data_IF_935489109016
#
_entry.id   IF_935489109016
#
_cell.length_a   1.000
_cell.length_b   1.000
_cell.length_c   1.000
_cell.angle_alpha   90.00
_cell.angle_beta   90.00
_cell.angle_gamma   90.00
#
_symmetry.space_group_name_H-M   'P 1'
#
loop_
_entity.id
_entity.type
_entity.pdbx_description
1 polymer ?
#
# COMPACT_ATOMS: atom_id res chain seq x y z
N UNK A 1 5.48 -23.89 -5.57
CA UNK A 1 3.81 -24.54 -5.32
C UNK A 1 2.68 -24.33 -5.38
N UNK A 2 2.94 -22.36 -5.78
CA UNK A 2 1.80 -21.34 -6.84
C UNK A 2 1.19 -20.90 -5.18
N UNK A 3 1.67 -20.57 -4.17
CA UNK A 3 1.20 -19.78 -2.37
C UNK A 3 1.92 -18.64 -2.75
N UNK A 4 0.92 -17.58 -2.29
CA UNK A 4 1.61 -16.24 -2.13
C UNK A 4 2.14 -16.07 -0.67
N UNK A 5 3.02 -15.00 -0.95
CA UNK A 5 3.85 -14.72 0.84
C UNK A 5 3.80 -13.17 0.73
N UNK A 6 3.57 -12.97 2.18
CA UNK A 6 3.20 -11.33 2.51
C UNK A 6 4.04 -11.40 3.15
N UNK A 7 4.92 -10.63 3.33
CA UNK A 7 5.28 -9.91 4.77
C UNK A 7 4.95 -8.16 4.99
N UNK A 8 4.80 -8.07 6.59
CA UNK A 8 4.51 -6.97 6.91
C UNK A 8 5.29 -6.45 8.36
N UNK A 9 5.85 -4.97 8.02
CA UNK A 9 6.44 -4.75 9.67
C UNK A 9 6.10 -3.22 9.91
N UNK A 10 5.53 -2.89 10.96
CA UNK A 10 5.13 -1.83 11.33
C UNK A 10 6.18 -1.24 12.23
N UNK A 11 7.09 0.35 11.25
CA UNK A 11 8.10 0.64 12.07
C UNK A 11 8.04 1.50 13.11
N UNK A 12 7.32 1.69 13.75
CA UNK A 12 7.25 2.35 15.39
C UNK A 12 7.55 2.31 16.72
N UNK A 13 7.97 3.43 17.10
CA UNK A 13 9.13 3.11 18.74
C UNK A 13 8.19 3.09 19.66
N UNK A 14 6.79 3.44 19.64
CA UNK A 14 5.46 3.76 20.44
C UNK A 14 4.67 2.83 19.82
N UNK A 15 3.91 1.98 19.22
CA UNK A 15 3.12 1.11 19.28
C UNK A 15 3.84 -0.39 19.86
N UNK A 16 3.03 -1.03 20.41
CA UNK A 16 3.07 -2.07 21.45
C UNK A 16 2.46 -3.27 19.63
N UNK A 17 3.35 -4.63 19.78
CA UNK A 17 2.57 -5.76 18.29
C UNK A 17 1.64 -6.18 19.29
N UNK A 18 0.55 -5.90 19.49
CA UNK A 18 -0.95 -6.43 20.27
C UNK A 18 -1.43 -7.17 18.70
N UNK A 19 -1.81 -8.66 18.90
CA UNK A 19 -3.00 -9.33 17.77
C UNK A 19 -4.05 -8.71 18.46
N UNK A 20 -5.03 -8.14 17.17
CA UNK A 20 -6.24 -7.93 17.29
C UNK A 20 -7.29 -8.60 16.63
N UNK A 21 -8.25 -8.69 17.43
CA UNK A 21 -9.55 -10.15 17.17
C UNK A 21 -10.54 -9.30 16.91
N UNK A 22 -11.22 -9.51 15.73
CA UNK A 22 -12.70 -8.76 15.33
C UNK A 22 -13.34 -10.37 14.90
N UNK A 23 -14.31 -10.59 15.81
CA UNK A 23 -14.70 -11.72 15.71
C UNK A 23 -15.81 -11.90 14.31
N UNK A 24 -16.40 -12.90 14.12
CA UNK A 24 -17.38 -12.62 13.01
C UNK A 24 -19.02 -12.54 13.90
N UNK A 25 -19.29 -12.00 12.75
CA UNK A 25 -21.12 -11.47 13.18
C UNK A 25 -22.20 -11.44 12.05
N UNK A 26 -23.43 -11.83 12.70
CA UNK A 26 -24.47 -10.96 11.94
C UNK A 26 -24.69 -10.01 12.57
N UNK A 27 -25.34 -8.80 11.43
CA UNK A 27 -25.96 -7.40 12.70
C UNK A 27 -26.95 -7.35 11.91
N UNK A 28 -27.91 -6.42 12.53
CA UNK A 28 -29.14 -5.88 12.43
C UNK A 28 -28.66 -4.62 10.84
N UNK A 29 -29.42 -4.68 10.06
CA UNK A 29 -29.79 -3.80 9.13
C UNK A 29 -30.01 -2.09 9.79
N UNK A 30 -28.88 -1.42 9.42
CA UNK A 30 -29.00 -0.21 10.25
C UNK A 30 -28.06 0.46 11.90
N UNK A 31 -27.28 -0.86 12.12
CA UNK A 31 -26.24 -0.82 12.85
C UNK A 31 -25.61 0.02 12.60
N UNK A 32 -25.29 0.92 13.51
CA UNK A 32 -24.04 1.67 13.30
C UNK A 32 -22.42 1.14 14.31
N UNK A 33 -21.10 1.59 13.56
CA UNK A 33 -20.19 1.66 14.54
C UNK A 33 -19.03 2.52 14.75
N UNK A 34 -18.79 2.84 15.33
CA UNK A 34 -17.80 4.37 15.88
C UNK A 34 -16.35 3.79 14.94
N UNK A 35 -16.09 4.98 14.72
CA UNK A 35 -14.43 4.43 13.82
C UNK A 35 -13.99 5.70 14.82
N UNK A 36 -12.90 4.73 15.14
CA UNK A 36 -11.58 5.62 15.75
C UNK A 36 -10.05 5.80 15.01
N UNK A 37 -9.51 6.93 14.64
CA UNK A 37 -8.36 6.77 14.21
C UNK A 37 -6.81 5.72 14.91
N UNK A 38 -6.70 4.84 14.09
CA UNK A 38 -5.58 3.77 14.11
C UNK A 38 -4.90 4.09 15.51
N UNK A 39 -4.02 4.86 14.90
CA UNK A 39 -2.47 5.53 15.75
C UNK A 39 -3.09 6.20 17.17
N UNK A 40 -4.34 7.33 17.15
CA UNK A 40 -4.30 7.94 18.11
C UNK A 40 -5.69 7.65 19.38
N UNK A 41 -6.35 6.72 18.93
CA UNK A 41 -7.76 6.78 19.36
C UNK A 41 -8.48 7.49 19.09
N UNK A 42 -8.40 9.15 18.48
CA UNK A 42 -9.48 10.04 18.16
C UNK A 42 -10.63 9.69 17.48
N UNK A 43 -11.80 9.63 17.95
CA UNK A 43 -13.10 9.56 17.38
C UNK A 43 -13.04 10.13 16.43
N UNK A 44 -13.11 9.44 15.18
CA UNK A 44 -13.83 10.39 13.59
C UNK A 44 -15.33 10.07 13.11
N UNK A 45 -16.30 9.35 13.63
CA UNK A 45 -17.65 9.52 12.99
C UNK A 45 -17.91 7.98 13.16
N UNK A 46 -18.94 7.77 12.51
CA UNK A 46 -19.87 6.83 12.40
C UNK A 46 -19.96 6.25 11.04
N UNK A 47 -19.63 4.97 11.08
CA UNK A 47 -20.02 4.05 9.42
C UNK A 47 -21.17 2.68 9.97
N UNK A 48 -22.06 2.61 9.02
CA UNK A 48 -23.03 1.52 8.81
C UNK A 48 -22.41 -0.17 8.55
N UNK A 49 -22.35 -0.92 9.60
CA UNK A 49 -22.30 -1.90 10.35
C UNK A 49 -22.53 -2.96 8.90
N UNK A 50 -21.85 -3.58 8.04
CA UNK A 50 -21.58 -4.57 7.07
C UNK A 50 -22.64 -5.55 8.29
N UNK A 51 -24.03 -5.92 7.17
CA UNK A 51 -24.79 -7.06 7.65
C UNK A 51 -23.91 -8.33 8.19
N UNK A 52 -23.52 -8.74 7.44
CA UNK A 52 -22.00 -9.71 7.73
C UNK A 52 -20.49 -9.68 8.14
N UNK A 53 -19.92 -9.80 9.43
CA UNK A 53 -18.88 -9.52 9.03
C UNK A 53 -18.11 -11.05 9.29
N UNK A 54 -16.95 -10.95 8.86
CA UNK A 54 -15.76 -12.26 9.05
C UNK A 54 -14.55 -12.06 10.47
N UNK A 55 -14.52 -13.34 10.20
CA UNK A 55 -13.45 -12.94 11.68
C UNK A 55 -12.07 -12.17 11.34
N UNK A 56 -11.21 -11.72 11.86
CA UNK A 56 -10.28 -11.02 11.75
C UNK A 56 -9.30 -11.37 12.73
N UNK A 57 -7.94 -11.52 12.31
CA UNK A 57 -7.17 -11.66 13.05
C UNK A 57 -5.51 -10.89 12.93
N UNK A 58 -5.17 -10.15 13.67
CA UNK A 58 -4.18 -9.23 12.84
C UNK A 58 -4.46 -9.03 11.32
N UNK A 59 -3.58 -8.76 10.56
CA UNK A 59 -3.76 -8.25 9.07
C UNK A 59 -4.40 -8.81 8.54
N UNK A 60 -5.11 -10.01 8.80
CA UNK A 60 -5.42 -11.58 8.29
C UNK A 60 -7.07 -11.75 8.44
N UNK A 61 -8.05 -12.56 7.53
CA UNK A 61 -9.42 -12.55 8.04
C UNK A 61 -9.45 -14.41 7.78
N UNK A 62 -10.79 -15.56 7.90
CA UNK A 62 -10.93 -16.51 8.02
C UNK A 62 -10.57 -17.26 6.19
N UNK A 63 -10.07 -16.08 5.36
CA UNK A 63 -10.38 -16.89 4.03
C UNK A 63 -8.58 -16.58 3.50
N UNK A 64 -7.97 -16.44 4.55
CA UNK A 64 -6.52 -16.31 4.17
C UNK A 64 -6.37 -14.86 3.34
N UNK A 65 -7.38 -13.86 3.27
CA UNK A 65 -7.26 -12.51 3.19
C UNK A 65 -6.38 -11.72 3.68
N UNK A 66 -5.27 -11.07 3.59
CA UNK A 66 -4.37 -10.38 3.69
C UNK A 66 -3.99 -8.90 3.37
N UNK A 67 -4.21 -7.85 4.28
CA UNK A 67 -3.66 -6.56 3.92
C UNK A 67 -2.59 -5.95 4.96
N UNK A 68 -1.50 -5.81 4.46
CA UNK A 68 -0.97 -5.05 5.10
C UNK A 68 -0.33 -3.24 4.27
N UNK A 69 0.38 -2.81 5.12
CA UNK A 69 0.53 -1.60 4.20
C UNK A 69 2.02 -0.63 4.21
N UNK A 70 1.89 0.48 4.00
CA UNK A 70 3.48 1.74 4.17
C UNK A 70 2.82 2.99 4.02
N UNK A 71 2.89 3.97 4.77
CA UNK A 71 2.00 5.21 4.74
C UNK A 71 3.46 6.01 3.94
N UNK A 72 3.20 6.20 2.84
CA UNK A 72 4.01 7.18 2.05
C UNK A 72 4.39 8.80 1.88
N UNK A 73 3.27 9.40 2.97
CA UNK A 73 2.33 10.87 2.88
C UNK A 73 1.76 11.11 1.45
N UNK A 74 2.71 11.56 0.46
CA UNK A 74 2.47 12.44 -0.61
C UNK A 74 2.19 13.50 -0.22
N UNK A 75 1.05 14.51 -1.04
CA UNK A 75 0.79 15.49 -1.08
C UNK A 75 0.14 15.68 0.15
N UNK A 76 0.87 16.68 0.83
CA UNK A 76 -0.11 16.80 2.48
C UNK A 76 -1.32 18.02 2.15
N UNK A 77 -1.58 18.92 1.46
CA UNK A 77 -2.72 19.02 0.89
C UNK A 77 -3.98 18.34 0.26
N UNK A 78 -4.05 17.37 -0.03
CA UNK A 78 -4.93 15.66 -0.41
C UNK A 78 -5.03 15.42 1.18
N UNK A 79 -4.39 15.76 2.38
CA UNK A 79 -5.22 15.35 3.72
C UNK A 79 -6.62 15.60 3.85
N UNK A 80 -7.34 14.71 3.59
CA UNK A 80 -9.02 14.65 4.41
C UNK A 80 -8.96 14.53 5.69
N UNK A 81 -8.51 16.18 6.31
CA UNK A 81 -9.55 15.68 8.10
C UNK A 81 -10.72 15.65 8.47
N UNK A 82 -11.62 15.63 7.34
CA UNK A 82 -13.32 15.80 7.62
C UNK A 82 -13.85 14.11 7.07
N UNK A 83 -12.55 13.40 6.46
CA UNK A 83 -13.14 12.11 6.54
C UNK A 83 -13.35 11.09 7.81
N UNK A 84 -13.73 10.11 7.61
CA UNK A 84 -14.33 9.20 9.23
C UNK A 84 -13.39 7.88 9.13
N UNK A 85 -12.49 7.53 7.74
CA UNK A 85 -12.26 6.20 7.31
C UNK A 85 -10.24 6.61 7.55
N UNK A 86 -9.78 5.90 8.59
CA UNK A 86 -8.37 6.36 8.48
C UNK A 86 -7.48 5.04 7.77
N UNK A 87 -6.29 4.76 7.72
CA UNK A 87 -5.76 3.76 7.05
C UNK A 87 -5.38 2.17 7.83
N UNK A 88 -5.85 2.13 8.95
CA UNK A 88 -5.94 1.19 10.09
C UNK A 88 -7.21 0.84 10.10
N UNK A 89 -8.42 1.69 10.04
CA UNK A 89 -9.43 1.76 10.16
C UNK A 89 -9.89 0.84 8.67
N UNK A 90 -9.43 0.78 7.79
CA UNK A 90 -9.67 0.28 6.43
C UNK A 90 -9.52 -1.04 6.21
N UNK A 91 -8.57 -1.02 7.10
CA UNK A 91 -7.94 -2.43 6.92
C UNK A 91 -8.73 -3.13 7.33
N UNK A 92 -9.10 -3.01 8.86
CA UNK A 92 -9.77 -4.14 9.66
C UNK A 92 -11.25 -4.21 8.89
N UNK A 93 -12.17 -2.92 8.34
CA UNK A 93 -13.29 -3.27 7.78
C UNK A 93 -13.16 -3.79 6.22
N UNK A 94 -11.92 -3.26 5.73
CA UNK A 94 -12.22 -4.44 4.07
C UNK A 94 -11.24 -6.05 4.57
N UNK A 95 -10.86 -6.41 5.41
CA UNK A 95 -11.02 -7.69 6.02
C UNK A 95 -12.15 -8.41 6.49
N UNK A 96 -12.87 -7.89 7.54
CA UNK A 96 -14.00 -8.06 7.55
C UNK A 96 -15.00 -8.30 6.95
N UNK A 97 -15.06 -7.53 5.34
CA UNK A 97 -16.29 -7.22 4.80
C UNK A 97 -15.54 -7.90 3.12
N UNK A 98 -14.74 -8.93 3.12
CA UNK A 98 -14.08 -9.35 1.76
C UNK A 98 -13.77 -10.77 2.11
N UNK A 99 -13.31 -11.54 0.74
CA UNK A 99 -13.56 -12.73 0.71
C UNK A 99 -11.57 -13.02 0.18
N UNK A 100 -11.74 -11.86 -0.84
CA UNK A 100 -10.79 -11.60 -1.74
C UNK A 100 -10.10 -10.95 -2.09
N UNK A 101 -9.05 -10.68 -2.40
CA UNK A 101 -8.14 -9.37 -2.83
C UNK A 101 -9.13 -8.14 -3.49
N UNK A 102 -9.70 -8.45 -4.72
CA UNK A 102 -10.38 -7.63 -5.26
C UNK A 102 -11.82 -7.14 -4.75
N UNK A 103 -12.33 -8.02 -4.07
CA UNK A 103 -13.50 -7.72 -2.95
C UNK A 103 -12.88 -6.87 -2.09
N UNK A 104 -11.95 -6.49 -1.61
CA UNK A 104 -11.00 -5.78 -0.48
C UNK A 104 -10.91 -4.61 -1.33
N UNK A 105 -10.19 -4.57 -2.41
CA UNK A 105 -10.17 -3.14 -3.10
C UNK A 105 -11.53 -2.78 -2.90
N UNK A 106 -12.39 -3.61 -3.99
CA UNK A 106 -13.42 -2.63 -4.14
C UNK A 106 -14.50 -2.43 -2.82
N UNK A 107 -14.40 -3.03 -1.65
CA UNK A 107 -15.21 -2.33 -0.43
C UNK A 107 -14.46 -1.50 0.40
N UNK A 108 -12.63 -1.69 0.04
CA UNK A 108 -11.71 -0.44 0.84
C UNK A 108 -12.51 0.93 -0.39
N UNK A 109 -12.27 0.94 -1.71
CA UNK A 109 -12.56 2.10 -2.30
C UNK A 109 -14.01 2.51 -2.13
N UNK A 110 -15.02 1.76 -1.69
CA UNK A 110 -16.59 1.96 -1.63
C UNK A 110 -16.23 2.80 -0.41
N UNK A 111 -15.96 2.56 0.29
CA UNK A 111 -15.94 3.08 2.11
C UNK A 111 -15.56 4.23 2.16
N UNK A 112 -14.08 4.47 0.99
CA UNK A 112 -13.66 5.82 1.29
C UNK A 112 -14.41 6.69 0.82
N UNK A 113 -15.14 6.34 -0.90
CA UNK A 113 -15.77 7.05 -1.62
C UNK A 113 -17.09 7.82 -0.70
N UNK A 114 -17.83 6.58 0.08
CA UNK A 114 -18.83 6.85 1.20
C UNK A 114 -18.67 8.06 2.06
N UNK A 115 -17.43 8.01 3.15
CA UNK A 115 -16.80 8.24 4.61
C UNK A 115 -15.83 9.46 4.47
N UNK A 116 -15.20 9.43 3.05
CA UNK A 116 -14.13 10.16 3.52
C UNK A 116 -12.58 9.43 3.73
N UNK A 117 -11.63 9.77 3.81
CA UNK A 117 -10.49 9.15 3.50
C UNK A 117 -9.36 9.84 4.82
N UNK A 118 -9.16 9.81 5.51
CA UNK A 118 -8.46 10.58 6.93
C UNK A 118 -7.39 10.78 7.00
N UNK A 119 -6.43 9.37 5.91
CA UNK A 119 -4.97 9.38 6.51
C UNK A 119 -4.35 9.89 5.37
N UNK A 120 -2.96 10.37 5.08
CA UNK A 120 -2.23 10.77 4.20
C UNK A 120 -2.11 9.63 3.27
N UNK A 121 -1.17 9.56 1.95
CA UNK A 121 -1.18 8.53 1.10
C UNK A 121 -0.60 7.09 1.64
N UNK A 122 -1.29 6.51 1.25
CA UNK A 122 -1.28 4.36 1.45
C UNK A 122 -0.72 4.11 0.46
N UNK A 123 0.34 2.55 0.29
CA UNK A 123 0.28 1.68 -0.53
C UNK A 123 0.10 0.40 0.62
N UNK A 124 -0.81 -0.48 0.20
CA UNK A 124 -1.88 -1.43 0.44
C UNK A 124 -1.33 -2.59 -0.35
N UNK A 125 -0.20 -3.36 0.11
CA UNK A 125 -0.57 -5.14 0.13
C UNK A 125 -1.47 -5.62 0.12
N UNK A 126 -2.55 -6.49 -0.78
CA UNK A 126 -3.98 -7.32 -0.50
C UNK A 126 -3.36 -8.03 -1.45
N UNK A 127 -4.10 -9.53 -0.63
CA UNK A 127 -3.31 -10.79 -1.00
C UNK A 127 -4.10 -11.64 -0.41
N UNK A 128 -4.79 -12.48 -1.84
CA UNK A 128 -5.52 -14.22 -1.09
C UNK A 128 -4.62 -15.06 -1.31
N UNK A 129 -5.18 -16.22 -1.33
CA UNK A 129 -4.22 -17.95 -1.73
C UNK A 129 -3.98 -17.63 -3.32
N UNK A 130 -4.83 -16.51 -3.89
CA UNK A 130 -4.62 -16.88 -5.41
C UNK A 130 -3.53 -15.57 -6.18
N UNK A 131 -3.84 -14.48 -5.43
CA UNK A 131 -3.27 -13.46 -6.33
C UNK A 131 -2.83 -12.08 -4.65
N UNK A 132 -2.17 -11.45 -5.38
CA UNK A 132 -1.07 -10.59 -4.42
C UNK A 132 -1.12 -8.65 -5.42
N UNK A 133 -1.87 -7.59 -4.89
CA UNK A 133 -2.40 -6.34 -5.34
C UNK A 133 -1.81 -5.30 -4.54
N UNK A 134 -0.83 -4.28 -5.40
CA UNK A 134 -0.62 -3.44 -4.56
C UNK A 134 -0.96 -2.19 -5.07
N UNK A 135 -2.02 -1.55 -3.91
CA UNK A 135 -2.93 -0.42 -4.22
C UNK A 135 -2.35 0.71 -3.34
N UNK A 136 -2.28 1.81 -4.05
CA UNK A 136 -2.17 2.73 -3.41
C UNK A 136 -2.93 4.28 -3.78
N UNK A 137 -3.17 4.68 -2.79
CA UNK A 137 -4.18 5.47 -2.45
C UNK A 137 -3.90 6.75 -1.75
N UNK A 138 -4.15 8.16 -2.26
CA UNK A 138 -4.42 9.47 -1.33
C UNK A 138 -6.09 9.90 -1.41
N UNK A 139 -6.15 11.07 -0.65
CA UNK A 139 -7.04 11.66 -0.28
C UNK A 139 -7.07 12.64 -1.16
N UNK A 140 -8.58 13.68 -1.57
CA UNK A 140 -8.73 14.65 -2.61
C UNK A 140 -8.92 16.29 -1.80
N UNK A 141 -7.86 16.13 -0.25
CA UNK A 141 -7.91 17.13 0.32
C UNK A 141 -9.26 17.73 1.58
N UNK A 142 -9.47 18.38 2.23
CA UNK A 142 -10.50 19.10 3.21
C UNK A 142 -11.70 19.06 2.21
N UNK A 143 -12.59 18.76 2.77
CA UNK A 143 -14.31 18.63 2.18
C UNK A 143 -14.62 18.13 1.28
N UNK A 144 -13.64 17.38 0.39
CA UNK A 144 -13.81 16.54 -0.69
C UNK A 144 -13.90 15.03 -0.08
N UNK A 145 -14.96 14.63 -0.68
CA UNK A 145 -15.05 13.23 -0.18
C UNK A 145 -14.24 12.46 -1.31
N UNK A 146 -13.75 10.93 -0.49
CA UNK A 146 -13.08 10.05 -1.37
C UNK A 146 -11.70 10.11 -1.76
N UNK A 147 -11.16 8.93 -2.12
CA UNK A 147 -9.77 9.07 -2.99
C UNK A 147 -9.49 9.00 -4.11
N UNK A 148 -8.29 9.62 -4.59
CA UNK A 148 -7.57 8.52 -5.92
C UNK A 148 -6.72 7.34 -5.58
N UNK A 149 -7.18 6.16 -6.50
CA UNK A 149 -6.38 5.41 -6.34
C UNK A 149 -5.92 4.55 -7.48
N UNK A 150 -5.07 3.68 -7.40
CA UNK A 150 -4.77 2.74 -8.26
C UNK A 150 -3.82 1.68 -7.43
N UNK A 151 -4.42 -0.26 -8.37
CA UNK A 151 -4.49 -1.08 -7.78
C UNK A 151 -3.52 -1.82 -8.37
N UNK A 152 -2.78 -2.35 -8.72
CA UNK A 152 -1.68 -3.65 -10.09
C UNK A 152 -1.94 -4.74 -9.31
N UNK A 153 -1.90 -5.75 -10.13
CA UNK A 153 -1.75 -7.40 -10.00
C UNK A 153 -0.05 -7.38 -9.75
N UNK A 154 0.43 -8.24 -9.00
CA UNK A 154 1.81 -8.59 -8.81
C UNK A 154 1.42 -10.05 -9.82
N UNK A 155 2.56 -9.85 -10.82
CA UNK A 155 2.83 -11.35 -11.33
C UNK A 155 3.33 -12.78 -11.03
N UNK A 156 2.33 -13.55 -11.22
CA UNK A 156 2.73 -14.87 -10.35
C UNK A 156 4.07 -15.74 -10.14
N UNK A 157 5.18 -14.62 -11.06
CA UNK A 157 6.60 -15.35 -11.02
C UNK A 157 7.33 -13.75 -10.60
N UNK A 158 6.99 -12.94 -10.31
CA UNK A 158 7.63 -11.78 -9.47
C UNK A 158 7.33 -11.27 -8.35
N UNK A 159 8.01 -11.02 -7.32
CA UNK A 159 8.01 -10.30 -6.25
C UNK A 159 7.64 -8.52 -6.32
N UNK A 160 7.48 -7.74 -5.61
CA UNK A 160 7.61 -6.64 -5.21
C UNK A 160 7.45 -6.34 -3.92
N UNK A 161 7.79 -5.01 -3.41
CA UNK A 161 8.01 -4.51 -2.20
C UNK A 161 8.09 -2.57 -2.43
N UNK A 162 6.94 -1.74 -0.88
CA UNK A 162 7.11 -0.91 -0.65
C UNK A 162 7.81 -0.49 0.44
N UNK A 163 8.06 0.61 0.80
CA UNK A 163 8.46 0.83 1.78
C UNK A 163 8.45 2.31 2.30
N UNK A 164 7.54 3.20 2.69
CA UNK A 164 6.95 4.68 2.84
C UNK A 164 7.12 5.36 1.39
N UNK A 165 7.35 4.97 0.77
CA UNK A 165 6.98 5.79 -0.66
C UNK A 165 5.97 4.89 -2.44
N UNK A 166 5.45 6.06 -2.59
CA UNK A 166 4.86 5.39 -3.45
C UNK A 166 5.36 4.69 -5.13
N UNK A 167 4.92 3.80 -5.65
CA UNK A 167 5.70 2.84 -6.58
C UNK A 167 4.94 2.69 -7.80
N UNK A 168 3.95 3.21 -7.98
CA UNK A 168 3.17 3.04 -9.04
C UNK A 168 3.60 4.09 -10.47
N UNK A 169 4.29 3.97 -11.01
CA UNK A 169 4.68 4.83 -11.91
C UNK A 169 3.38 4.88 -13.42
N UNK A 170 3.75 4.39 -14.23
CA UNK A 170 2.91 4.03 -15.30
C UNK A 170 1.78 2.24 -14.99
N UNK A 171 0.77 2.71 -15.45
CA UNK A 171 0.02 1.74 -15.14
C UNK A 171 -1.12 1.27 -16.39
N UNK A 172 -1.59 -0.01 -17.03
CA UNK A 172 -2.12 -0.07 -18.12
C UNK A 172 -3.54 0.06 -17.75
N UNK A 173 -4.26 0.95 -18.08
CA UNK A 173 -5.59 1.33 -17.59
C UNK A 173 -6.60 0.45 -18.71
N UNK A 174 -6.18 0.12 -19.84
CA UNK A 174 -6.65 -1.55 -20.73
C UNK A 174 -7.14 -2.70 -20.04
N UNK A 175 -6.48 -2.63 -19.26
CA UNK A 175 -6.08 -4.02 -18.70
C UNK A 175 -6.74 -4.35 -17.01
N UNK A 176 -8.01 -4.73 -17.72
CA UNK A 176 -9.00 -4.55 -16.24
C UNK A 176 -9.04 -6.00 -15.50
N UNK A 177 -7.94 -6.77 -16.10
CA UNK A 177 -7.31 -8.21 -15.28
C UNK A 177 -6.67 -8.07 -14.22
N UNK A 178 -5.53 -7.10 -14.65
CA UNK A 178 -4.71 -7.24 -13.42
C UNK A 178 -4.13 -5.32 -13.20
N UNK A 179 -5.11 -4.43 -13.51
CA UNK A 179 -5.38 -3.13 -13.04
C UNK A 179 -6.79 -2.64 -13.06
N UNK A 180 -7.10 -1.96 -11.41
CA UNK A 180 -7.84 -0.74 -11.13
C UNK A 180 -7.67 -0.20 -10.48
N UNK A 181 -8.66 1.32 -10.75
CA UNK A 181 -8.08 2.69 -10.51
C UNK A 181 -9.51 3.59 -10.37
N UNK A 182 -8.91 4.75 -9.79
CA UNK A 182 -10.11 5.33 -9.27
C UNK A 182 -10.51 6.44 -10.95
N UNK A 183 -11.84 6.69 -11.58
CA UNK A 183 -12.46 6.81 -12.68
C UNK A 183 -11.54 8.40 -12.70
N UNK A 184 -11.27 9.10 -11.56
CA UNK A 184 -10.91 10.43 -12.02
C UNK A 184 -8.98 10.41 -11.63
N UNK A 185 -9.14 9.22 -11.37
CA UNK A 185 -7.14 9.27 -11.08
C UNK A 185 -6.21 10.11 -11.90
N UNK A 186 -6.82 9.89 -13.45
CA UNK A 186 -6.11 11.68 -13.86
C UNK A 186 -6.59 12.90 -14.17
N UNK A 187 -7.66 12.76 -14.38
CA UNK A 187 -8.73 14.04 -14.52
C UNK A 187 -8.37 14.90 -13.01
N UNK A 188 -8.62 14.23 -11.83
CA UNK A 188 -8.05 15.12 -10.85
C UNK A 188 -6.53 15.25 -10.78
N UNK A 189 -5.62 15.05 -11.08
CA UNK A 189 -4.24 15.44 -11.21
C UNK A 189 -4.15 16.83 -12.04
N UNK A 190 -4.75 16.55 -13.43
CA UNK A 190 -4.76 17.64 -14.25
C UNK A 190 -5.30 19.07 -13.25
N UNK A 191 -6.59 18.53 -12.41
CA UNK A 191 -7.38 20.07 -11.89
C UNK A 191 -6.24 20.55 -11.19
N UNK A 192 -5.54 19.86 -10.39
CA UNK A 192 -4.81 20.22 -8.98
C UNK A 192 -3.59 20.65 -9.69
N UNK A 193 -3.02 20.55 -11.18
CA UNK A 193 -2.44 20.84 -12.04
C UNK A 193 -0.48 20.32 -11.60
N UNK A 194 -1.03 18.95 -11.46
CA UNK A 194 -0.10 17.92 -10.93
C UNK A 194 0.72 17.04 -11.93
N UNK A 195 -0.09 17.02 -13.69
CA UNK A 195 0.16 16.70 -14.68
C UNK A 195 -0.71 17.08 -15.49
N UNK A 196 -0.11 17.87 -17.10
CA UNK A 196 -0.27 18.21 -18.49
C UNK A 196 -0.26 17.64 -19.65
N UNK A 197 0.58 16.35 -18.96
CA UNK A 197 0.62 15.19 -19.90
C UNK A 197 -0.52 14.75 -20.94
N UNK A 198 -0.23 13.52 -21.56
CA UNK A 198 -0.95 12.81 -22.45
C UNK A 198 -1.03 11.22 -21.30
N UNK A 199 -2.57 11.15 -21.00
CA UNK A 199 -2.75 10.02 -20.45
C UNK A 199 -1.68 8.95 -20.16
N UNK A 200 -1.48 7.97 -21.35
CA UNK A 200 -0.12 7.10 -21.34
C UNK A 200 1.68 7.70 -20.22
N UNK A 201 1.20 8.88 -20.37
CA UNK A 201 2.61 8.89 -19.89
C UNK A 201 2.24 9.69 -18.30
N UNK A 202 1.05 9.35 -17.64
CA UNK A 202 0.59 9.44 -16.77
C UNK A 202 1.36 8.70 -15.38
N UNK A 203 2.14 9.08 -14.38
CA UNK A 203 2.33 8.41 -13.49
C UNK A 203 1.98 8.67 -12.21
N UNK A 204 1.24 7.76 -11.50
CA UNK A 204 0.74 8.17 -10.23
C UNK A 204 1.65 8.50 -9.04
N UNK A 205 2.69 8.03 -8.75
CA UNK A 205 3.91 8.32 -7.64
C UNK A 205 3.99 9.62 -7.78
N UNK A 206 4.24 10.34 -9.51
CA UNK A 206 5.02 11.40 -9.87
C UNK A 206 4.09 12.81 -9.49
N UNK A 207 2.51 12.52 -9.92
CA UNK A 207 1.84 13.16 -9.38
C UNK A 207 1.02 13.35 -7.88
N UNK A 208 0.99 12.64 -7.55
CA UNK A 208 0.58 12.72 -5.90
C UNK A 208 1.57 12.33 -4.75
N UNK A 209 2.93 11.89 -5.16
CA UNK A 209 3.93 11.23 -4.28
C UNK A 209 5.03 11.58 -4.90
N UNK A 210 5.30 12.73 -5.17
CA UNK A 210 6.98 13.13 -5.81
C UNK A 210 7.91 13.24 -4.54
N UNK A 211 9.00 11.83 -5.60
CA UNK A 211 10.05 11.66 -4.52
C UNK A 211 11.20 12.91 -4.42
N UNK A 212 11.50 12.63 -3.16
CA UNK A 212 12.58 13.69 -2.63
C UNK A 212 14.18 13.06 -2.46
N UNK A 213 14.69 13.70 -2.05
CA UNK A 213 15.97 12.57 -1.81
C UNK A 213 15.67 12.14 -0.42
N UNK A 214 14.65 12.27 0.53
CA UNK A 214 15.06 11.34 2.09
C UNK A 214 14.42 10.07 1.54
N UNK A 215 12.91 9.84 0.85
CA UNK A 215 11.84 9.04 0.34
C UNK A 215 13.03 7.99 -0.54
N UNK A 216 13.85 8.80 -1.31
CA UNK A 216 14.83 7.98 -2.45
C UNK A 216 16.10 6.99 -1.11
N UNK A 217 16.55 8.05 -0.31
CA UNK A 217 17.37 7.65 0.42
C UNK A 217 17.24 6.65 1.60
N UNK A 218 16.00 6.78 2.12
CA UNK A 218 15.49 6.10 3.59
C UNK A 218 14.83 4.86 3.16
N UNK A 219 13.60 5.38 1.91
CA UNK A 219 12.31 4.63 1.41
C UNK A 219 12.55 3.73 0.26
N UNK A 220 12.97 4.03 -0.83
CA UNK A 220 13.61 3.28 -2.27
C UNK A 220 14.54 2.33 -1.76
N UNK A 221 16.09 2.57 -1.10
CA UNK A 221 16.57 2.14 -0.40
C UNK A 221 16.34 0.46 -0.06
N UNK A 222 15.64 0.35 0.95
CA UNK A 222 14.91 -0.59 1.62
C UNK A 222 14.31 -1.67 0.34
N UNK A 223 13.37 -1.12 -0.56
CA UNK A 223 13.07 -1.71 -1.81
C UNK A 223 14.44 -2.61 -2.68
N UNK A 224 14.91 -1.19 -3.10
CA UNK A 224 16.18 -1.87 -3.34
C UNK A 224 17.25 -3.04 -2.72
N UNK A 225 17.42 -3.02 -1.90
CA UNK A 225 17.89 -4.12 -1.13
C UNK A 225 17.02 -5.75 -0.93
N UNK A 226 15.81 -5.29 -0.70
CA UNK A 226 15.06 -6.37 -1.02
C UNK A 226 15.22 -7.02 -2.21
N UNK A 227 14.99 -6.54 -3.63
CA UNK A 227 15.58 -6.68 -5.00
C UNK A 227 16.93 -7.68 -4.99
N UNK A 228 18.23 -6.63 -4.62
CA UNK A 228 18.90 -7.29 -5.19
C UNK A 228 19.30 -8.63 -3.84
N UNK A 229 18.48 -8.59 -3.03
CA UNK A 229 18.87 -9.91 -2.24
C UNK A 229 18.18 -11.37 -3.49
N UNK A 230 17.48 -11.12 -4.13
CA UNK A 230 16.78 -12.21 -4.65
C UNK A 230 16.95 -12.09 -6.72
N UNK A 231 17.47 -11.05 -7.60
CA UNK A 231 17.55 -10.84 -8.72
C UNK A 231 19.34 -10.30 -8.60
N UNK A 232 20.08 -10.53 -9.65
CA UNK A 232 21.56 -10.28 -9.64
C UNK A 232 21.08 -8.91 -10.73
N UNK A 233 19.89 -8.54 -11.17
CA UNK A 233 19.42 -7.43 -11.81
C UNK A 233 19.57 -5.86 -10.86
N UNK A 234 19.26 -6.36 -9.25
CA UNK A 234 19.64 -5.50 -8.34
C UNK A 234 20.38 -4.58 -8.49
N UNK A 235 21.80 -4.83 -8.69
CA UNK A 235 22.35 -3.80 -8.99
C UNK A 235 22.38 -2.79 -10.44
N UNK A 236 21.72 -3.25 -10.98
CA UNK A 236 21.28 -2.29 -11.85
C UNK A 236 20.13 -1.18 -11.31
N UNK A 237 19.80 -1.17 -10.17
CA UNK A 237 19.26 -0.03 -9.72
C UNK A 237 19.73 1.07 -8.74
N UNK A 238 20.97 0.15 -8.27
CA UNK A 238 22.15 0.89 -7.57
C UNK A 238 21.87 2.87 -7.58
N UNK A 239 22.37 3.19 -8.90
CA UNK A 239 22.40 4.58 -9.28
C UNK A 239 20.84 5.25 -9.35
N UNK A 240 19.99 4.72 -9.03
CA UNK A 240 18.84 5.24 -8.62
C UNK A 240 18.83 5.50 -7.41
N UNK A 241 19.03 4.87 -6.61
CA UNK A 241 19.07 4.99 -4.91
C UNK A 241 20.48 6.29 -4.66
N UNK A 242 21.18 6.22 -5.45
CA UNK A 242 22.93 7.25 -5.25
C UNK A 242 22.31 8.47 -5.92
N UNK A 243 21.19 8.66 -6.21
CA UNK A 243 20.69 9.56 -6.79
C UNK A 243 21.25 10.37 -8.51
N UNK A 244 22.03 8.83 -8.95
CA UNK A 244 22.91 9.23 -10.57
C UNK A 244 22.13 9.37 -11.45
N UNK A 245 20.64 8.54 -11.15
CA UNK A 245 19.84 8.53 -12.37
C UNK A 245 18.24 8.94 -11.81
N UNK A 246 17.32 9.78 -12.41
CA UNK A 246 16.09 9.24 -12.01
C UNK A 246 14.69 8.57 -12.92
N UNK A 247 15.81 7.44 -12.80
CA UNK A 247 15.06 6.20 -13.54
C UNK A 247 14.87 5.14 -12.16
N UNK A 248 13.42 5.25 -12.12
CA UNK A 248 12.92 4.64 -11.03
C UNK A 248 13.17 2.99 -11.34
N UNK A 249 13.07 2.14 -10.11
CA UNK A 249 13.13 0.89 -10.12
C UNK A 249 11.70 0.45 -10.65
N UNK A 250 11.64 -1.05 -11.27
CA UNK A 250 9.88 -1.12 -11.95
C UNK A 250 9.32 -1.88 -10.58
N UNK A 251 7.96 -1.66 -9.92
CA UNK A 251 7.46 -2.29 -9.34
C UNK A 251 7.52 -3.84 -9.17
N UNK A 252 7.49 -4.49 -9.83
CA UNK A 252 8.04 -6.12 -9.93
C UNK A 252 9.19 -6.20 -10.67
N UNK A 253 10.00 -7.57 -9.81
CA UNK A 253 11.46 -7.98 -10.67
C UNK A 253 10.53 -9.69 -10.45
N UNK A 254 11.09 -10.25 -11.28
CA UNK A 254 11.49 -11.65 -11.30
C UNK A 254 12.95 -12.04 -10.42
N UNK A 255 12.71 -12.79 -9.71
CA UNK A 255 13.59 -13.45 -8.96
C UNK A 255 14.41 -14.33 -9.70
N UNK A 256 15.91 -14.49 -9.13
CA UNK A 256 16.56 -15.59 -9.89
C UNK A 256 15.96 -16.64 -9.75
N UNK A 257 15.75 -17.07 -8.27
CA UNK A 257 15.26 -18.92 -7.80
C UNK A 257 14.04 -18.44 -6.67
N UNK A 258 13.54 -19.86 -6.92
CA UNK A 258 12.27 -19.65 -6.15
C UNK A 258 12.52 -19.02 -4.46
N UNK A 259 11.80 -18.15 -3.59
CA UNK A 259 11.96 -17.70 -2.78
C UNK A 259 11.29 -18.62 -1.59
N UNK A 260 11.72 -19.05 -0.49
CA UNK A 260 10.95 -19.51 0.55
C UNK A 260 10.59 -18.97 1.31
N UNK A 261 9.59 -18.68 2.72
CA UNK A 261 8.94 -18.34 3.86
C UNK A 261 10.64 -17.78 4.68
N UNK A 262 11.43 -18.44 4.65
CA UNK A 262 12.48 -18.53 5.35
C UNK A 262 13.56 -16.89 4.49
N UNK A 263 13.75 -17.15 3.10
CA UNK A 263 14.41 -16.34 2.70
C UNK A 263 13.63 -14.65 2.80
N UNK A 264 12.26 -14.57 3.16
CA UNK A 264 11.38 -13.55 3.31
C UNK A 264 11.41 -13.00 4.73
N UNK A 265 12.19 -14.16 5.14
CA UNK A 265 12.45 -13.56 7.12
C UNK A 265 13.47 -13.28 7.15
N UNK A 266 14.35 -13.53 6.21
CA UNK A 266 15.75 -12.85 6.30
C UNK A 266 15.75 -11.92 5.36
N UNK A 267 15.06 -11.15 4.85
CA UNK A 267 14.99 -9.77 4.04
C UNK A 267 14.06 -8.90 4.86
N UNK A 268 13.53 -9.29 5.83
CA UNK A 268 12.68 -8.45 6.57
C UNK A 268 13.78 -8.12 8.13
N UNK A 269 14.68 -8.49 7.80
CA UNK A 269 16.18 -8.10 8.76
C UNK A 269 17.21 -7.57 8.16
N UNK A 270 17.38 -7.47 7.02
CA UNK A 270 17.82 -6.32 6.78
C UNK A 270 18.65 -5.33 6.80
N UNK A 271 20.08 -5.17 6.86
CA UNK A 271 20.44 -4.03 7.55
C UNK A 271 21.82 -3.62 6.74
N UNK A 272 21.26 -3.99 5.16
CA UNK A 272 22.29 -3.26 4.16
C UNK A 272 23.44 -4.35 3.83
N UNK A 273 23.97 -5.49 4.77
CA UNK A 273 25.25 -6.03 4.77
C UNK A 273 26.22 -6.01 3.29
N UNK A 274 27.16 -5.36 3.64
CA UNK A 274 28.12 -5.77 2.21
C UNK A 274 27.59 -5.06 0.97
N UNK A 275 26.84 -4.15 1.39
CA UNK A 275 26.36 -3.23 -0.03
C UNK A 275 27.05 -1.49 0.35
N UNK A 276 27.03 -0.71 -0.52
CA UNK A 276 27.40 0.32 -0.15
C UNK A 276 26.68 1.62 1.05
N UNK A 277 25.60 1.07 1.30
CA UNK A 277 24.59 1.10 2.05
C UNK A 277 24.22 0.87 3.61
N UNK A 278 25.19 -0.74 4.02
CA UNK A 278 26.05 -1.09 5.18
C UNK A 278 25.61 -0.06 5.92
N UNK A 279 24.65 -0.06 6.91
CA UNK A 279 24.64 0.77 8.13
C UNK A 279 25.28 0.37 8.92
N UNK A 280 26.32 -0.73 9.32
CA UNK A 280 27.46 -0.99 10.41
C UNK A 280 28.65 0.04 9.77
N UNK A 281 28.95 0.01 8.31
CA UNK A 281 30.05 1.03 8.25
C UNK A 281 29.25 2.59 7.97
N UNK A 282 30.49 3.37 8.19
CA UNK A 282 30.60 4.49 8.46
C UNK A 282 29.46 5.37 7.40
N UNK A 283 28.06 5.41 7.46
CA UNK A 283 26.84 6.14 6.44
C UNK A 283 27.96 7.49 6.67
N UNK A 284 28.23 8.16 6.07
CA UNK A 284 28.42 9.52 5.33
C UNK A 284 27.59 10.40 4.38
#
# INVERSE_FOLDING_TARGET
DGSTIVSYSADCSGLYGELYHYPAGMHKKGTWIDVHEWDTGKYLGRIEQARQTYNVIGNMNEFQLTIGETTFGGRPELVDTTGIIDYGSLIYLGLQRSRTAREAIKVMTELVQEYGYYSSGESFTIADPNEIWIMEMIGKGPGVRGAVWVAVRVPDDCISAHANQSRIHQFDMNDKNNCMYSPDVISFAREKGYFDGVNKDFSFAKAYAPLDFGARRYCEARVWSYFNMFTARGNEFLPYILGDTDTPMPLFVKPDRKISVQDVKNAMRDHYEGTPLDISKDFG
#
